data_IF_275433519811
#
_entry.id   IF_275433519811
#
_cell.length_a   1.000
_cell.length_b   1.000
_cell.length_c   1.000
_cell.angle_alpha   90.00
_cell.angle_beta   90.00
_cell.angle_gamma   90.00
#
_symmetry.space_group_name_H-M   'P 1'
#
loop_
_entity.id
_entity.type
_entity.pdbx_description
1 polymer ?
#
# COMPACT_ATOMS: atom_id res chain seq x y z
N UNK A 1 -15.09 9.92 13.43
CA UNK A 1 -13.92 9.95 12.59
C UNK A 1 -12.67 9.27 13.02
N UNK A 2 -12.35 8.15 11.71
CA UNK A 2 -11.56 7.34 12.12
C UNK A 2 -10.10 7.85 11.67
N UNK A 3 -9.58 7.74 12.89
CA UNK A 3 -7.79 8.50 13.07
C UNK A 3 -7.39 7.52 12.09
N UNK A 4 -6.68 8.21 11.04
CA UNK A 4 -5.68 7.76 10.69
C UNK A 4 -4.42 7.01 10.85
N UNK A 5 -4.38 6.09 11.44
CA UNK A 5 -3.56 4.98 12.62
C UNK A 5 -1.95 5.44 12.04
N UNK A 6 -1.33 6.62 12.72
CA UNK A 6 0.17 6.99 12.67
C UNK A 6 1.10 5.99 13.11
N UNK A 7 1.27 5.10 12.53
CA UNK A 7 1.89 3.41 12.92
C UNK A 7 2.89 3.56 12.46
N UNK A 8 2.74 4.65 11.68
CA UNK A 8 4.25 4.18 10.47
C UNK A 8 5.75 4.66 10.26
N UNK A 9 5.45 5.64 11.77
CA UNK A 9 6.84 6.46 11.76
C UNK A 9 7.60 6.17 12.35
N UNK A 10 7.36 5.28 13.44
CA UNK A 10 9.14 5.11 14.12
C UNK A 10 9.68 3.92 14.12
N UNK A 11 9.99 3.42 13.16
CA UNK A 11 10.54 1.83 12.91
C UNK A 11 11.94 1.94 12.37
N UNK A 12 11.81 2.73 10.91
CA UNK A 12 12.56 2.70 9.53
C UNK A 12 12.92 4.35 8.91
N UNK A 13 13.30 5.52 9.60
CA UNK A 13 13.44 6.49 9.39
C UNK A 13 14.62 6.76 8.38
N UNK A 14 15.08 5.72 7.76
CA UNK A 14 16.53 6.40 6.80
C UNK A 14 15.87 6.08 5.45
N UNK A 15 14.26 5.35 5.28
CA UNK A 15 13.63 4.73 3.81
C UNK A 15 11.92 5.03 4.23
N UNK A 16 11.42 5.97 5.21
CA UNK A 16 10.48 5.84 5.20
C UNK A 16 9.85 6.95 5.20
N UNK A 17 10.80 8.03 4.41
CA UNK A 17 10.57 9.10 3.49
C UNK A 17 9.45 9.77 2.70
N UNK A 18 9.65 8.52 1.66
CA UNK A 18 8.76 8.36 0.60
C UNK A 18 7.78 8.54 0.99
N UNK A 19 6.60 9.57 0.60
CA UNK A 19 5.06 9.54 0.93
C UNK A 19 4.40 8.61 -0.01
N UNK A 20 2.89 8.04 0.45
CA UNK A 20 2.01 7.44 -0.07
C UNK A 20 1.70 8.25 -1.29
N UNK A 21 1.49 7.98 -2.57
CA UNK A 21 0.64 8.96 -3.74
C UNK A 21 -0.84 8.91 -3.31
N UNK A 22 -0.86 10.51 -2.77
CA UNK A 22 -2.80 10.33 -3.17
C UNK A 22 -3.62 9.31 -2.89
N UNK A 23 -3.27 9.06 -4.65
CA UNK A 23 -4.38 8.71 -5.47
C UNK A 23 -4.10 6.77 -5.14
N UNK A 24 -2.79 6.47 -4.84
CA UNK A 24 -2.37 5.48 -4.53
C UNK A 24 -3.51 4.90 -2.94
N UNK A 25 -3.23 5.49 -2.37
CA UNK A 25 -3.70 5.57 -0.53
C UNK A 25 -5.37 5.71 -0.98
N UNK A 26 -5.67 6.42 -1.08
CA UNK A 26 -7.46 6.53 -1.71
C UNK A 26 -7.75 5.34 -2.39
N UNK A 27 -7.35 5.18 -3.13
CA UNK A 27 -7.58 3.69 -4.11
C UNK A 27 -7.52 2.56 -2.93
N UNK A 28 -6.38 2.30 -2.03
CA UNK A 28 -6.29 1.13 -1.13
C UNK A 28 -7.32 1.58 -0.21
N UNK A 29 -7.85 2.53 0.16
CA UNK A 29 -8.36 2.55 1.25
C UNK A 29 -10.34 2.36 0.82
N UNK A 30 -10.37 2.87 -0.20
CA UNK A 30 -11.68 2.42 -0.87
C UNK A 30 -12.14 0.43 -1.00
N UNK A 31 -11.38 -0.14 -0.78
CA UNK A 31 -11.08 -1.59 -0.87
C UNK A 31 -10.30 -1.74 0.73
N UNK A 32 -11.57 -2.53 1.59
CA UNK A 32 -11.24 -2.74 3.02
C UNK A 32 -10.39 -3.92 2.98
N UNK A 33 -10.07 -4.52 2.34
CA UNK A 33 -9.17 -5.99 2.17
C UNK A 33 -8.00 -5.53 1.68
N UNK A 34 -7.55 -4.90 0.25
CA UNK A 34 -6.31 -4.15 0.36
C UNK A 34 -5.95 -3.37 1.33
N UNK A 35 -6.68 -2.28 2.35
CA UNK A 35 -6.34 -1.35 3.45
C UNK A 35 -5.62 -2.41 4.55
N UNK A 36 -6.61 -3.75 4.63
CA UNK A 36 -6.05 -4.18 5.55
C UNK A 36 -4.60 -5.33 5.62
N UNK A 37 -4.25 -5.52 4.37
CA UNK A 37 -3.17 -6.12 3.56
C UNK A 37 -2.49 -4.92 3.42
N UNK A 38 -2.36 -3.77 3.41
CA UNK A 38 -1.45 -2.50 3.25
C UNK A 38 -1.30 -2.27 4.49
N UNK A 39 -1.47 -2.65 5.79
CA UNK A 39 -1.44 -2.17 6.78
C UNK A 39 -0.50 -3.25 7.82
N UNK A 40 -0.95 -4.33 7.07
CA UNK A 40 0.81 -5.31 7.67
C UNK A 40 1.70 -5.18 6.89
N UNK A 41 1.47 -4.73 5.92
CA UNK A 41 3.41 -4.18 4.60
C UNK A 41 4.40 -4.40 5.36
N UNK A 42 5.34 -4.82 4.79
CA UNK A 42 6.90 -4.27 5.43
C UNK A 42 7.12 -3.17 4.74
N UNK A 43 8.16 -2.54 5.27
CA UNK A 43 9.00 -1.28 4.35
C UNK A 43 9.29 -1.65 2.99
N UNK A 44 9.78 -3.43 2.52
CA UNK A 44 10.17 -3.15 1.45
C UNK A 44 8.89 -3.34 0.55
N UNK A 45 7.58 -4.19 0.77
CA UNK A 45 6.59 -4.02 0.10
C UNK A 45 6.09 -2.61 0.10
N UNK A 46 5.84 -2.07 0.87
CA UNK A 46 5.42 -0.53 0.85
C UNK A 46 6.21 0.74 -0.52
N UNK A 47 7.56 0.16 0.22
CA UNK A 47 8.39 1.40 -0.98
C UNK A 47 8.01 1.00 -2.39
N UNK A 48 7.87 -0.69 -2.46
CA UNK A 48 7.94 -0.92 -4.17
C UNK A 48 6.60 -0.64 -4.69
N UNK A 49 5.22 -0.28 -4.07
CA UNK A 49 4.15 -0.03 -4.54
C UNK A 49 3.98 1.63 -4.75
N UNK A 50 5.16 2.56 -3.92
CA UNK A 50 5.36 3.77 -3.67
C UNK A 50 6.36 3.89 -5.40
N UNK A 51 7.38 3.12 -5.27
CA UNK A 51 8.40 3.42 -6.57
C UNK A 51 7.51 3.10 -7.52
N UNK A 52 6.84 1.88 -7.81
CA UNK A 52 5.97 1.59 -9.28
C UNK A 52 5.12 2.30 -9.26
N UNK A 53 4.68 2.99 -8.87
CA UNK A 53 3.68 4.34 -8.89
C UNK A 53 3.88 5.46 -9.48
N UNK A 54 4.62 6.05 -8.84
CA UNK A 54 5.66 7.12 -9.12
C UNK A 54 6.50 6.78 -10.28
N UNK A 55 6.90 5.86 -11.07
CA UNK A 55 7.86 5.69 -12.09
C UNK A 55 6.95 5.68 -12.95
N UNK A 56 5.36 5.69 -12.88
CA UNK A 56 4.34 5.56 -14.04
C UNK A 56 4.09 7.13 -14.41
N UNK A 57 4.88 7.72 -15.66
CA UNK A 57 4.25 9.28 -16.21
C UNK A 57 2.98 9.72 -16.28
N UNK A 58 2.46 8.41 -17.13
CA UNK A 58 1.24 8.43 -18.04
C UNK A 58 -0.35 8.36 -16.91
N UNK A 59 -1.01 9.22 -16.92
CA UNK A 59 -2.20 9.33 -15.83
C UNK A 59 -2.96 7.86 -15.81
N UNK A 60 -3.54 7.84 -17.44
CA UNK A 60 -4.21 6.47 -17.40
C UNK A 60 -3.70 5.41 -17.05
N UNK A 61 -2.56 5.33 -17.45
CA UNK A 61 -1.72 3.63 -17.06
C UNK A 61 -1.22 3.89 -15.70
N UNK A 62 -0.95 4.47 -15.10
CA UNK A 62 -1.02 5.22 -13.16
C UNK A 62 -2.46 4.48 -12.95
N UNK A 63 -3.30 4.58 -12.97
CA UNK A 63 -4.89 4.92 -12.41
C UNK A 63 -5.14 2.70 -13.21
N UNK A 64 -4.98 2.50 -13.65
CA UNK A 64 -4.82 1.02 -14.26
C UNK A 64 -3.58 0.01 -13.02
N UNK A 65 -2.38 0.49 -13.08
CA UNK A 65 -1.52 0.08 -12.20
C UNK A 65 -1.66 0.37 -10.58
N UNK A 66 -2.26 1.25 -10.04
CA UNK A 66 -3.15 1.67 -8.78
C UNK A 66 -4.11 0.40 -8.53
N UNK A 67 -5.25 0.54 -9.89
CA UNK A 67 -6.39 -0.53 -9.14
C UNK A 67 -5.76 -2.11 -9.49
N UNK A 68 -4.47 -2.38 -10.37
CA UNK A 68 -3.73 -3.76 -10.36
C UNK A 68 -3.49 -4.13 -8.64
N UNK A 69 -2.88 -2.69 -8.09
CA UNK A 69 -2.37 -2.94 -6.65
C UNK A 69 -3.31 -3.40 -6.33
N UNK A 70 -4.28 -2.71 -5.99
CA UNK A 70 -5.57 -2.77 -4.84
C UNK A 70 -6.04 -3.97 -5.26
N UNK A 71 -6.25 -4.82 -6.23
CA UNK A 71 -6.75 -5.95 -6.91
C UNK A 71 -6.25 -7.10 -5.86
N UNK A 72 -4.66 -7.08 -5.84
CA UNK A 72 -3.25 -7.91 -5.74
C UNK A 72 -3.04 -7.94 -4.19
N UNK A 73 -3.56 -6.58 -3.62
CA UNK A 73 -3.33 -6.25 -2.03
C UNK A 73 -5.03 -7.39 -1.25
N UNK A 74 -6.00 -7.06 -1.78
CA UNK A 74 -7.63 -7.44 -1.83
C UNK A 74 -6.89 -9.07 -1.55
N UNK A 75 -6.30 -9.83 -2.61
CA UNK A 75 -6.32 -11.36 -2.33
C UNK A 75 -5.12 -11.39 -1.74
N UNK A 76 -4.26 -10.46 -0.65
CA UNK A 76 -2.99 -10.55 0.22
C UNK A 76 -1.76 -11.07 -0.68
N UNK A 77 -1.55 -10.80 -1.73
CA UNK A 77 -0.78 -11.29 -2.46
C UNK A 77 0.52 -9.79 -2.51
N UNK A 78 1.33 -9.95 -2.91
CA UNK A 78 2.66 -8.70 -2.33
C UNK A 78 3.72 -8.98 -3.35
N UNK A 79 4.73 -7.74 -3.90
CA UNK A 79 5.68 -7.86 -4.87
C UNK A 79 6.97 -8.72 -4.22
N UNK A 80 6.80 -8.33 -3.04
CA UNK A 80 7.92 -9.34 -2.35
C UNK A 80 7.90 -10.37 -1.29
N UNK A 81 8.16 -11.56 -0.53
CA UNK A 81 7.46 -12.39 0.17
C UNK A 81 7.11 -11.42 1.64
N UNK A 82 6.03 -11.29 2.23
CA UNK A 82 4.83 -10.72 2.94
C UNK A 82 5.24 -11.99 4.24
N UNK A 83 5.35 -12.34 5.32
CA UNK A 83 5.03 -13.04 6.29
C UNK A 83 3.84 -12.91 7.18
N UNK A 84 3.63 -11.68 7.67
CA UNK A 84 2.12 -11.25 8.11
C UNK A 84 1.23 -10.59 7.40
N UNK A 85 0.62 -11.40 7.62
CA UNK A 85 -1.35 -11.25 6.89
C UNK A 85 -1.97 -10.90 8.22
N UNK A 86 -2.99 -10.09 6.93
CA UNK A 86 -4.30 -9.66 7.77
C UNK A 86 -4.74 -11.37 8.20
N UNK A 87 -5.36 -10.56 9.68
CA UNK A 87 -5.88 -11.96 10.71
C UNK A 87 -7.30 -11.46 9.83
N UNK A 88 -8.30 -12.71 9.42
CA UNK A 88 -9.34 -13.12 8.58
C UNK A 88 -10.49 -12.48 9.46
N UNK A 89 -10.37 -12.04 10.92
CA UNK A 89 -11.35 -11.15 11.55
C UNK A 89 -11.34 -9.98 12.26
N UNK A 90 -12.05 -9.51 10.92
CA UNK A 90 -13.20 -8.25 11.09
C UNK A 90 -14.10 -7.66 10.27
#
# INVERSE_FOLDING_TARGET
AAKADGRWETAYAGQATAEVPADLAAAIAAEPRAQAMFDVLTSVNRYALIYRTNSVKQEATRERKIAGFVQMLARGETPYPQKKRPTADQ
#
